data_IF_071394572030
#
_entry.id   IF_071394572030
#
_cell.length_a   1.000
_cell.length_b   1.000
_cell.length_c   1.000
_cell.angle_alpha   90.00
_cell.angle_beta   90.00
_cell.angle_gamma   90.00
#
_symmetry.space_group_name_H-M   'P 1'
#
loop_
_entity.id
_entity.type
_entity.pdbx_description
1 polymer ?
#
# COMPACT_ATOMS: atom_id res chain seq x y z
N UNK A 1 -14.01 7.23 19.31
CA UNK A 1 -14.61 6.72 18.28
C UNK A 1 -14.29 5.27 18.95
N UNK A 2 -15.28 4.43 18.93
CA UNK A 2 -15.56 3.17 19.54
C UNK A 2 -15.36 2.42 18.60
N UNK A 3 -14.42 1.18 18.85
CA UNK A 3 -13.88 0.51 17.55
C UNK A 3 -14.65 -0.60 17.11
N UNK A 4 -15.89 -0.66 18.00
CA UNK A 4 -17.39 -1.56 17.83
C UNK A 4 -18.33 -1.32 16.69
N UNK A 5 -17.91 0.10 16.13
CA UNK A 5 -18.36 0.66 14.97
C UNK A 5 -18.37 0.38 13.30
N UNK A 6 -16.84 -0.33 13.45
CA UNK A 6 -16.49 -0.14 11.87
C UNK A 6 -16.77 -1.50 11.29
N UNK A 7 -17.55 -1.56 10.23
CA UNK A 7 -17.94 -2.96 9.51
C UNK A 7 -17.08 -4.07 9.86
N UNK A 8 -17.37 -5.13 9.81
CA UNK A 8 -16.77 -6.29 9.84
C UNK A 8 -16.25 -6.31 8.07
N UNK A 9 -14.52 -6.69 7.75
CA UNK A 9 -13.48 -6.90 8.45
C UNK A 9 -12.27 -7.32 7.77
N UNK A 10 -12.24 -6.09 6.64
CA UNK A 10 -10.82 -6.09 5.93
C UNK A 10 -10.73 -3.98 6.08
N UNK A 11 -10.00 -3.39 6.60
CA UNK A 11 -8.93 -2.18 6.14
C UNK A 11 -7.83 -2.44 5.52
N UNK A 12 -7.68 -1.15 4.87
CA UNK A 12 -6.46 -1.24 3.80
C UNK A 12 -5.95 0.26 4.52
N UNK A 13 -4.48 0.69 4.69
CA UNK A 13 -4.32 1.52 5.14
C UNK A 13 -2.90 1.83 3.68
N UNK A 14 -3.37 3.24 3.65
CA UNK A 14 -2.72 4.33 2.64
C UNK A 14 -1.43 4.66 3.79
N UNK A 15 -0.42 4.18 3.30
CA UNK A 15 1.48 4.87 3.69
C UNK A 15 0.96 6.46 3.12
N UNK A 16 0.37 7.67 3.49
CA UNK A 16 0.34 8.46 3.04
C UNK A 16 1.42 9.57 3.34
N UNK A 17 2.18 10.12 2.01
CA UNK A 17 3.58 11.02 1.96
C UNK A 17 4.61 9.95 2.74
N UNK A 18 3.93 8.67 2.77
CA UNK A 18 5.05 7.81 3.31
C UNK A 18 5.72 6.84 2.12
N UNK A 19 5.46 6.64 1.01
CA UNK A 19 6.01 6.52 -0.39
C UNK A 19 5.39 6.43 -1.88
N UNK A 20 6.23 6.50 -2.75
CA UNK A 20 5.59 6.82 -3.80
C UNK A 20 6.47 6.14 -4.88
N UNK A 21 5.60 5.63 -6.31
CA UNK A 21 5.74 4.95 -7.01
C UNK A 21 7.44 5.77 -7.86
N UNK A 22 7.91 5.30 -8.15
CA UNK A 22 9.19 5.50 -8.82
C UNK A 22 8.97 6.03 -10.58
N UNK A 23 9.55 6.96 -11.11
CA UNK A 23 8.78 7.32 -12.36
C UNK A 23 9.60 6.24 -13.34
N UNK A 24 10.87 5.84 -13.59
CA UNK A 24 11.65 4.85 -14.10
C UNK A 24 10.80 3.36 -13.91
N UNK A 25 10.16 2.87 -12.99
CA UNK A 25 9.23 1.76 -12.49
C UNK A 25 7.49 2.41 -13.07
N UNK A 26 7.16 2.74 -13.51
CA UNK A 26 5.58 2.64 -14.36
C UNK A 26 5.02 1.70 -14.03
N UNK A 27 5.21 0.71 -14.53
CA UNK A 27 4.42 -0.84 -14.21
C UNK A 27 5.68 -1.97 -13.64
N UNK A 28 4.22 -3.12 -13.57
CA UNK A 28 4.89 -4.55 -12.73
C UNK A 28 6.37 -4.89 -13.46
N UNK A 29 6.14 -5.03 -14.60
CA UNK A 29 7.51 -5.40 -15.79
C UNK A 29 8.35 -4.68 -15.50
N UNK A 30 8.94 -3.09 -15.45
CA UNK A 30 9.88 -1.84 -15.30
C UNK A 30 10.99 -2.50 -14.50
N UNK A 31 10.23 -3.02 -13.02
CA UNK A 31 11.34 -3.14 -11.88
C UNK A 31 10.98 -4.22 -10.94
N UNK A 32 12.08 -4.62 -10.03
CA UNK A 32 11.47 -5.75 -8.88
C UNK A 32 10.76 -5.08 -8.12
N UNK A 33 9.44 -5.78 -7.30
CA UNK A 33 8.26 -5.16 -6.73
C UNK A 33 8.63 -4.31 -6.07
N UNK A 34 9.61 -4.54 -4.90
CA UNK A 34 10.69 -3.95 -3.56
C UNK A 34 11.59 -2.85 -4.54
N UNK A 35 11.37 -2.72 -5.41
CA UNK A 35 12.54 -1.62 -6.12
C UNK A 35 11.41 -0.67 -6.41
N UNK A 36 10.36 -0.49 -6.27
CA UNK A 36 9.07 -0.25 -7.70
C UNK A 36 8.61 1.19 -6.78
N UNK A 37 9.02 1.40 -5.70
CA UNK A 37 8.78 2.40 -4.69
C UNK A 37 10.09 3.21 -4.11
N UNK A 38 9.40 4.37 -3.69
CA UNK A 38 10.96 4.66 -2.58
C UNK A 38 9.59 5.60 -1.05
N UNK A 39 10.76 5.59 -0.19
CA UNK A 39 10.05 6.53 0.77
C UNK A 39 10.59 7.67 0.73
N UNK A 40 9.61 8.95 0.96
CA UNK A 40 9.00 10.33 0.53
C UNK A 40 9.67 10.49 1.73
N UNK A 41 9.35 10.36 3.16
CA UNK A 41 9.62 11.12 4.65
C UNK A 41 10.83 11.02 5.26
N UNK A 42 11.53 9.78 4.98
CA UNK A 42 12.52 9.46 5.50
C UNK A 42 12.55 8.82 6.32
N UNK A 43 11.52 8.11 7.06
CA UNK A 43 11.44 7.33 8.05
C UNK A 43 11.99 5.97 7.72
N UNK A 44 12.10 5.46 6.39
CA UNK A 44 12.93 4.47 6.17
C UNK A 44 13.93 4.00 4.80
N UNK A 45 14.67 3.07 4.92
CA UNK A 45 15.80 3.41 3.46
C UNK A 45 15.39 2.01 2.73
N UNK A 46 14.44 0.93 2.77
CA UNK A 46 14.61 -0.20 2.03
C UNK A 46 13.15 -0.53 2.70
N UNK A 47 12.54 -2.16 2.19
CA UNK A 47 11.25 -2.58 2.34
C UNK A 47 11.31 -3.86 2.69
N UNK A 48 12.28 -4.50 3.62
CA UNK A 48 12.73 -5.47 4.01
C UNK A 48 11.91 -6.05 5.26
N UNK A 49 11.11 -7.30 5.48
CA UNK A 49 9.83 -7.76 5.55
C UNK A 49 8.58 -6.90 4.88
N UNK A 50 8.43 -6.48 4.05
CA UNK A 50 6.99 -6.24 3.00
C UNK A 50 7.36 -6.77 1.82
N UNK A 51 6.09 -7.62 1.33
CA UNK A 51 5.83 -8.31 0.57
C UNK A 51 5.11 -7.67 -0.45
N UNK A 52 4.69 -8.24 -2.29
CA UNK A 52 3.80 -7.79 -3.45
C UNK A 52 2.68 -9.15 -3.18
N UNK A 53 1.19 -9.22 -3.42
CA UNK A 53 1.09 -9.89 -3.58
C UNK A 53 0.73 -10.28 -4.94
N UNK A 54 0.66 -11.62 -5.55
CA UNK A 54 0.43 -11.18 -6.97
C UNK A 54 0.53 -10.35 -8.46
N UNK A 55 0.13 -10.09 -8.95
CA UNK A 55 0.55 -9.29 -9.75
C UNK A 55 1.13 -7.70 -9.48
N UNK A 56 0.86 -7.43 -7.86
CA UNK A 56 1.59 -5.91 -8.00
C UNK A 56 2.85 -5.93 -7.44
N UNK A 57 3.51 -4.58 -7.47
CA UNK A 57 2.49 -3.42 -7.95
C UNK A 57 2.55 -3.11 -9.03
N UNK A 58 0.55 -3.27 -9.72
CA UNK A 58 0.84 -3.46 -11.14
C UNK A 58 0.76 -2.18 -12.05
N UNK A 59 0.44 -0.59 -11.31
CA UNK A 59 0.63 0.31 -11.60
C UNK A 59 -1.24 0.59 -13.04
N UNK A 60 -1.85 0.19 -12.64
CA UNK A 60 -2.98 0.64 -13.33
C UNK A 60 -3.28 2.10 -13.39
N UNK A 61 -4.06 2.42 -14.51
CA UNK A 61 -4.40 3.71 -14.46
C UNK A 61 -5.87 3.67 -14.74
N UNK A 62 -6.65 4.67 -13.87
CA UNK A 62 -8.20 4.82 -14.69
C UNK A 62 -7.75 6.44 -15.09
N UNK A 63 -9.15 6.65 -15.97
CA UNK A 63 -8.97 8.05 -17.03
C UNK A 63 -9.67 9.24 -16.26
N UNK A 64 -9.91 9.01 -15.27
CA UNK A 64 -10.21 10.14 -13.81
C UNK A 64 -9.51 10.21 -12.89
N UNK A 65 -9.11 9.22 -12.54
CA UNK A 65 -7.70 9.13 -11.15
C UNK A 65 -6.01 9.07 -11.90
N UNK A 66 -5.48 9.05 -12.80
CA UNK A 66 -4.38 8.48 -12.91
C UNK A 66 -3.71 7.38 -12.99
N UNK A 67 -2.45 7.28 -12.58
CA UNK A 67 -2.05 5.91 -12.27
C UNK A 67 -2.28 5.50 -10.37
N UNK A 68 -2.00 3.98 -9.96
CA UNK A 68 -1.80 4.11 -8.59
C UNK A 68 -0.33 4.41 -8.49
N UNK A 69 -0.10 5.34 -7.61
CA UNK A 69 1.53 5.82 -7.34
C UNK A 69 1.56 6.13 -5.80
N UNK A 70 0.39 5.37 -5.33
CA UNK A 70 0.51 5.64 -3.76
C UNK A 70 0.91 4.12 -3.20
N UNK A 71 1.09 3.72 -1.86
CA UNK A 71 1.28 2.16 -1.41
C UNK A 71 0.57 2.44 -0.18
N UNK A 72 -0.46 1.12 -0.20
CA UNK A 72 -0.98 0.75 0.64
C UNK A 72 -0.57 -0.54 1.26
N UNK A 73 -1.10 -1.02 2.97
CA UNK A 73 -0.96 -2.09 3.22
C UNK A 73 -1.94 -2.56 3.42
N UNK A 74 -2.49 -3.96 3.29
CA UNK A 74 -3.85 -4.47 3.17
C UNK A 74 -3.52 -5.34 4.50
N UNK A 75 -4.81 -4.88 5.65
CA UNK A 75 -4.92 -5.38 7.13
C UNK A 75 -6.47 -6.18 7.18
N UNK A 76 -6.71 -7.52 7.57
CA UNK A 76 -7.98 -8.09 7.97
C UNK A 76 -8.02 -8.07 9.45
N UNK A 77 -9.21 -8.82 9.74
CA UNK A 77 -9.12 -8.75 11.49
C UNK A 77 -8.06 -9.78 11.81
N UNK A 78 -8.19 -10.62 11.50
CA UNK A 78 -7.09 -11.56 12.15
C UNK A 78 -5.89 -12.53 11.22
N UNK A 79 -4.90 -13.00 11.65
CA UNK A 79 -3.79 -13.61 10.67
C UNK A 79 -4.62 -14.64 10.55
N UNK A 80 -4.48 -15.29 8.79
CA UNK A 80 -4.71 -16.32 8.25
C UNK A 80 -6.08 -15.89 7.63
N UNK A 81 -6.83 -14.60 7.92
CA UNK A 81 -7.91 -14.06 7.37
C UNK A 81 -7.31 -13.19 6.13
N UNK A 82 -8.30 -13.52 4.60
CA UNK A 82 -8.09 -13.04 3.99
C UNK A 82 -8.44 -11.63 3.84
N UNK A 83 -7.10 -10.53 3.44
CA UNK A 83 -7.75 -8.86 3.41
C UNK A 83 -8.49 -8.72 1.84
N UNK A 84 -8.75 -7.64 1.67
CA UNK A 84 -8.96 -7.07 0.36
C UNK A 84 -8.47 -7.70 -1.19
N UNK A 85 -9.08 -8.19 -2.20
CA UNK A 85 -9.09 -8.83 -2.96
C UNK A 85 -8.70 -10.56 -3.23
N UNK A 86 -8.83 -10.88 -1.87
CA UNK A 86 -8.34 -12.50 -1.14
C UNK A 86 -7.05 -12.38 -0.86
N UNK A 87 -6.11 -11.03 -0.85
CA UNK A 87 -4.55 -11.07 -0.42
C UNK A 87 -4.44 -11.38 1.02
N UNK A 88 -2.98 -12.00 1.43
CA UNK A 88 -2.89 -12.04 2.63
C UNK A 88 -3.45 -11.08 3.45
N UNK A 89 -2.91 -11.23 4.82
CA UNK A 89 -2.83 -9.85 5.89
C UNK A 89 -1.32 -9.37 5.55
N UNK A 90 -0.88 -8.30 5.86
CA UNK A 90 0.20 -7.60 5.66
C UNK A 90 0.87 -7.06 4.43
N UNK A 91 0.06 -7.39 3.44
CA UNK A 91 0.61 -7.38 2.37
C UNK A 91 0.84 -6.23 1.48
N UNK A 92 1.58 -5.60 1.12
CA UNK A 92 1.29 -4.36 -0.10
C UNK A 92 0.72 -4.08 -0.86
N UNK A 93 0.12 -3.26 -1.50
CA UNK A 93 -0.48 -2.82 -3.22
C UNK A 93 -0.15 -1.92 -3.36
N UNK A 94 -0.78 -1.10 -4.54
CA UNK A 94 -0.62 0.32 -4.84
C UNK A 94 -1.99 0.92 -5.05
N UNK A 95 -1.63 2.02 -5.22
CA UNK A 95 -3.32 2.58 -5.15
C UNK A 95 -3.15 4.34 -5.50
N UNK A 96 -4.16 4.40 -6.33
CA UNK A 96 -4.03 6.04 -6.59
C UNK A 96 -4.45 6.77 -5.30
N UNK A 97 -3.57 7.42 -5.32
CA UNK A 97 -3.47 8.61 -4.06
C UNK A 97 -4.76 9.27 -3.36
N UNK A 98 -5.53 9.60 -4.10
CA UNK A 98 -6.64 10.65 -4.11
C UNK A 98 -7.81 9.56 -3.02
N UNK A 99 -7.42 8.20 -2.99
CA UNK A 99 -8.82 7.33 -2.36
C UNK A 99 -9.32 7.85 -0.93
N UNK A 100 -10.26 7.60 -0.86
CA UNK A 100 -10.21 8.16 0.82
C UNK A 100 -10.78 7.52 1.96
N UNK A 101 -11.16 6.06 1.14
CA UNK A 101 -11.75 5.35 1.92
C UNK A 101 -10.57 4.33 2.68
N UNK A 102 -9.64 4.81 3.60
CA UNK A 102 -8.40 4.20 3.73
C UNK A 102 -8.03 5.34 5.27
N UNK A 103 -7.45 4.25 5.89
CA UNK A 103 -6.69 5.01 6.97
C UNK A 103 -5.30 5.20 6.52
N UNK A 104 -4.92 5.97 7.23
CA UNK A 104 -3.52 6.92 6.98
C UNK A 104 -2.14 6.48 8.29
N UNK A 105 -0.95 5.81 7.51
CA UNK A 105 0.11 5.88 8.49
C UNK A 105 0.99 6.87 8.46
N UNK A 106 1.65 7.09 9.25
CA UNK A 106 3.09 8.11 8.98
C UNK A 106 3.67 7.70 9.53
N UNK A 107 4.82 7.70 8.77
CA UNK A 107 6.58 6.95 9.85
C UNK A 107 6.93 7.72 9.98
N UNK A 108 7.82 7.26 11.47
CA UNK A 108 8.50 8.30 12.69
C UNK A 108 10.32 7.60 12.72
N UNK A 109 11.10 8.29 12.16
CA UNK A 109 12.27 7.49 12.50
C UNK A 109 12.85 7.05 13.69
N UNK A 110 13.21 5.95 13.67
CA UNK A 110 13.63 5.12 14.90
C UNK A 110 14.69 6.06 16.00
N UNK A 111 14.37 5.91 17.06
CA UNK A 111 15.50 7.15 17.64
C UNK A 111 16.12 5.85 18.50
#
# INVERSE_FOLDING_TARGET
MDASSMPKTVADYLMYGGATRKAECPYRTSCAPLDTFQWTDGSATGFDGFFWPGPEPNGVIYANWGQQNCMELHVSEADGVAARYGYPHGLLDDQHCQQTDRMYACGKAAR
#
